data_IF_946932596538
#
_entry.id   IF_946932596538
#
_cell.length_a   1.000
_cell.length_b   1.000
_cell.length_c   1.000
_cell.angle_alpha   90.00
_cell.angle_beta   90.00
_cell.angle_gamma   90.00
#
_symmetry.space_group_name_H-M   'P 1'
#
loop_
_entity.id
_entity.type
_entity.pdbx_description
1 polymer ?
#
# COMPACT_ATOMS: atom_id res chain seq x y z
N UNK A 1 -23.41 24.05 4.81
CA UNK A 1 -21.98 23.63 3.58
C UNK A 1 -22.95 22.35 3.35
N UNK A 2 -22.93 21.54 1.87
CA UNK A 2 -23.38 20.15 1.57
C UNK A 2 -21.91 19.52 1.53
N UNK A 3 -21.89 18.59 2.41
CA UNK A 3 -20.82 17.63 2.87
C UNK A 3 -20.84 16.35 2.09
N UNK A 4 -20.08 15.65 1.75
CA UNK A 4 -20.28 14.19 1.37
C UNK A 4 -19.66 13.37 1.95
N UNK A 5 -19.34 11.91 2.10
CA UNK A 5 -17.88 10.67 2.89
C UNK A 5 -18.49 10.38 1.41
N UNK A 6 -17.37 9.74 0.24
CA UNK A 6 -16.54 8.82 -0.38
C UNK A 6 -15.95 7.99 -0.42
N UNK A 7 -16.04 6.84 -0.15
CA UNK A 7 -15.21 5.16 0.00
C UNK A 7 -15.16 5.18 -1.83
N UNK A 8 -13.59 4.97 -1.85
CA UNK A 8 -13.40 4.75 -3.71
C UNK A 8 -12.10 3.56 -2.77
N UNK A 9 -12.27 2.65 -3.53
CA UNK A 9 -12.07 0.98 -3.29
C UNK A 9 -12.02 0.30 -2.27
N UNK A 10 -10.61 -0.72 -2.17
CA UNK A 10 -10.49 -1.23 -3.30
C UNK A 10 -11.64 -2.50 -4.04
N UNK A 11 -13.02 -2.86 -3.57
CA UNK A 11 -13.59 -3.97 -4.31
C UNK A 11 -14.98 -2.55 -4.72
N UNK A 12 -15.37 -1.20 -3.79
CA UNK A 12 -16.33 -0.16 -4.81
C UNK A 12 -16.06 0.81 -4.41
N UNK A 13 -17.00 1.84 -5.06
CA UNK A 13 -17.02 3.63 -4.77
C UNK A 13 -18.25 3.44 -4.51
N UNK A 14 -18.54 4.40 -3.23
CA UNK A 14 -19.55 4.09 -2.78
C UNK A 14 -19.58 5.47 -1.86
N UNK A 15 -20.91 6.26 -2.07
CA UNK A 15 -21.28 7.77 -1.73
C UNK A 15 -22.65 8.18 -1.29
N UNK A 16 -23.69 9.37 -0.95
CA UNK A 16 -24.48 9.30 -0.78
C UNK A 16 -25.94 8.68 -1.56
N UNK A 17 -25.10 8.90 -3.06
CA UNK A 17 -25.62 8.64 -4.44
C UNK A 17 -25.05 6.56 -4.47
N UNK A 18 -25.58 6.75 -5.82
CA UNK A 18 -25.31 5.31 -6.59
C UNK A 18 -24.69 5.46 -7.99
N UNK A 19 -23.55 5.39 -8.94
CA UNK A 19 -23.51 5.05 -9.69
C UNK A 19 -24.19 3.53 -10.45
N UNK A 20 -23.78 4.03 -11.73
CA UNK A 20 -23.74 2.18 -12.78
C UNK A 20 -22.80 1.26 -12.18
N UNK A 21 -23.18 0.40 -12.03
CA UNK A 21 -22.31 -0.61 -11.15
C UNK A 21 -21.13 -1.21 -12.37
N UNK A 22 -21.61 -1.35 -13.58
CA UNK A 22 -20.37 -1.27 -14.78
C UNK A 22 -19.37 -0.20 -14.80
N UNK A 23 -19.67 0.84 -14.06
CA UNK A 23 -18.82 2.15 -13.84
C UNK A 23 -18.24 1.99 -13.40
N UNK A 24 -18.51 1.60 -11.84
CA UNK A 24 -17.58 1.69 -11.19
C UNK A 24 -16.81 0.70 -10.83
N UNK A 25 -16.70 -0.79 -11.50
CA UNK A 25 -15.75 -1.85 -12.00
C UNK A 25 -15.04 -1.21 -13.00
N UNK A 26 -15.28 -0.60 -14.14
CA UNK A 26 -14.68 -0.02 -15.11
C UNK A 26 -13.72 1.06 -14.60
N UNK A 27 -14.10 1.58 -13.19
CA UNK A 27 -13.19 3.35 -12.69
C UNK A 27 -11.80 2.10 -11.78
N UNK A 28 -12.62 1.15 -10.98
CA UNK A 28 -11.25 0.03 -10.41
C UNK A 28 -10.59 -0.43 -10.83
N UNK A 29 -11.19 -1.41 -12.33
CA UNK A 29 -10.26 -2.38 -13.07
C UNK A 29 -9.39 -1.60 -13.98
N UNK A 30 -9.86 -0.61 -14.62
CA UNK A 30 -8.69 0.45 -15.34
C UNK A 30 -7.75 1.55 -14.55
N UNK A 31 -8.14 1.16 -13.16
CA UNK A 31 -7.29 2.75 -12.75
C UNK A 31 -5.99 3.49 -13.04
N UNK A 32 -5.04 2.26 -13.20
CA UNK A 32 -3.60 2.59 -13.82
C UNK A 32 -3.54 2.64 -15.29
N UNK A 33 -5.12 2.25 -16.14
CA UNK A 33 -4.81 2.98 -17.52
C UNK A 33 -5.19 3.84 -17.74
N UNK A 34 -4.96 4.34 -19.57
CA UNK A 34 -5.24 5.55 -19.74
C UNK A 34 -6.88 5.64 -19.98
N UNK A 35 -7.28 4.26 -20.82
CA UNK A 35 -8.51 4.54 -21.38
C UNK A 35 -9.22 2.99 -20.46
N UNK A 36 -10.47 3.10 -20.52
CA UNK A 36 -11.77 1.75 -20.42
C UNK A 36 -12.69 1.59 -21.42
N UNK A 37 -13.11 0.38 -22.21
CA UNK A 37 -14.25 0.04 -22.35
C UNK A 37 -15.36 -0.15 -21.82
N UNK A 38 -16.06 0.42 -22.25
CA UNK A 38 -17.28 0.54 -21.37
C UNK A 38 -18.19 0.64 -22.85
N UNK A 39 -19.69 -0.46 -22.34
CA UNK A 39 -20.30 -0.53 -23.86
C UNK A 39 -19.34 -0.75 -25.38
N UNK A 40 -18.43 -1.63 -25.37
CA UNK A 40 -17.63 -1.28 -26.04
C UNK A 40 -17.27 -0.07 -27.00
N UNK A 41 -16.92 0.72 -26.37
CA UNK A 41 -16.62 2.01 -26.55
C UNK A 41 -15.49 2.62 -25.85
N UNK A 42 -14.12 2.65 -26.27
CA UNK A 42 -13.33 3.17 -25.58
C UNK A 42 -13.57 4.75 -24.88
N UNK A 43 -13.62 4.86 -23.98
CA UNK A 43 -13.56 6.10 -23.03
C UNK A 43 -12.30 6.37 -21.70
N UNK A 44 -12.24 7.39 -21.81
CA UNK A 44 -10.86 8.13 -21.13
C UNK A 44 -11.17 7.52 -19.68
N UNK A 45 -10.40 6.70 -18.72
CA UNK A 45 -10.87 6.16 -17.28
C UNK A 45 -10.68 7.74 -16.31
N UNK A 46 -9.95 8.44 -17.18
CA UNK A 46 -10.32 10.14 -16.28
C UNK A 46 -11.69 10.77 -16.17
N UNK A 47 -12.38 10.48 -17.28
CA UNK A 47 -13.94 10.95 -17.75
C UNK A 47 -14.96 9.75 -16.88
N UNK A 48 -14.64 8.25 -17.13
CA UNK A 48 -15.27 7.34 -16.03
C UNK A 48 -15.41 7.63 -14.44
N UNK A 49 -13.90 8.41 -14.22
CA UNK A 49 -13.94 8.39 -12.66
C UNK A 49 -14.62 9.89 -12.50
N UNK A 50 -14.63 10.58 -12.91
CA UNK A 50 -15.06 12.19 -12.95
C UNK A 50 -16.66 11.52 -13.05
N UNK A 51 -17.52 11.08 -14.15
CA UNK A 51 -18.64 10.37 -14.18
C UNK A 51 -18.94 9.54 -13.12
N UNK A 52 -18.66 8.69 -12.46
CA UNK A 52 -18.43 8.14 -10.94
C UNK A 52 -18.52 9.02 -10.12
N UNK A 53 -17.46 9.94 -9.98
CA UNK A 53 -17.34 10.66 -8.68
C UNK A 53 -19.29 11.77 -8.57
N UNK A 54 -19.05 12.69 -9.47
CA UNK A 54 -20.31 13.14 -9.67
C UNK A 54 -21.85 12.62 -9.47
N UNK A 55 -21.87 11.45 -10.42
CA UNK A 55 -23.06 10.64 -9.53
C UNK A 55 -23.30 10.26 -8.17
N UNK A 56 -21.94 9.37 -7.78
CA UNK A 56 -22.30 9.22 -6.00
C UNK A 56 -22.06 10.40 -5.40
N UNK A 57 -21.78 11.22 -5.48
CA UNK A 57 -21.27 12.74 -4.60
C UNK A 57 -22.84 13.46 -5.13
N UNK A 58 -23.53 13.53 -5.98
CA UNK A 58 -24.51 14.30 -6.40
C UNK A 58 -24.67 15.23 -6.68
N UNK A 59 -25.25 16.59 -6.98
CA UNK A 59 -25.37 18.30 -7.15
C UNK A 59 -24.78 18.70 -5.94
N UNK A 60 -23.90 20.41 -6.26
CA UNK A 60 -23.72 21.32 -5.57
C UNK A 60 -23.08 20.47 -4.22
N UNK A 61 -21.81 19.89 -4.15
CA UNK A 61 -21.28 19.63 -3.12
C UNK A 61 -20.45 20.59 -2.68
N UNK A 62 -20.36 21.16 -1.69
CA UNK A 62 -18.95 22.10 -0.97
C UNK A 62 -17.77 21.06 -0.48
N UNK A 63 -18.21 19.96 -0.17
CA UNK A 63 -16.47 19.12 0.67
C UNK A 63 -17.17 17.64 0.71
N UNK A 64 -16.35 17.22 -0.52
CA UNK A 64 -16.14 15.43 -0.58
C UNK A 64 -14.80 15.40 0.35
N UNK A 65 -15.29 14.21 0.94
CA UNK A 65 -14.32 13.36 2.45
C UNK A 65 -13.82 12.09 1.43
N UNK A 66 -12.91 11.71 1.08
CA UNK A 66 -12.83 11.14 -0.21
C UNK A 66 -11.29 10.12 0.77
N UNK A 67 -12.21 8.90 1.22
CA UNK A 67 -11.47 7.70 1.88
C UNK A 67 -10.84 6.50 0.78
N UNK A 68 -9.84 6.36 1.19
CA UNK A 68 -8.98 5.66 -0.09
C UNK A 68 -8.17 4.35 0.98
N UNK A 69 -7.85 3.48 0.10
CA UNK A 69 -6.50 2.22 0.74
C UNK A 69 -5.38 3.02 0.87
N UNK A 70 -4.74 2.83 2.08
CA UNK A 70 -3.64 3.11 2.30
C UNK A 70 -2.48 3.33 1.88
N UNK A 71 -2.71 1.93 1.08
CA UNK A 71 -1.41 1.16 0.33
C UNK A 71 -1.67 1.54 -1.59
N UNK A 72 -3.03 2.29 -2.17
CA UNK A 72 -3.23 2.79 -2.76
C UNK A 72 -1.53 3.78 -3.52
N UNK A 73 -0.71 3.72 -4.74
CA UNK A 73 0.09 4.37 -5.18
C UNK A 73 -0.57 6.21 -5.37
N UNK A 74 0.45 6.52 -4.72
CA UNK A 74 0.12 8.21 -5.20
C UNK A 74 -0.39 8.71 -6.43
N UNK A 75 -0.18 8.07 -7.49
CA UNK A 75 -0.66 7.52 -8.51
C UNK A 75 -2.41 7.53 -8.81
N UNK A 76 -2.72 6.64 -8.23
CA UNK A 76 -4.33 5.78 -8.17
C UNK A 76 -4.83 7.58 -7.41
N UNK A 77 -3.90 7.73 -6.35
CA UNK A 77 -4.91 9.00 -4.78
C UNK A 77 -4.52 10.03 -5.53
N UNK A 78 -3.67 10.73 -6.43
CA UNK A 78 -4.36 11.82 -7.00
C UNK A 78 -5.11 11.60 -8.59
N UNK A 79 -5.69 10.56 -8.88
CA UNK A 79 -7.08 10.19 -10.04
C UNK A 79 -8.44 10.40 -9.07
N UNK A 80 -8.22 9.40 -8.22
CA UNK A 80 -9.76 9.66 -7.43
C UNK A 80 -9.75 11.25 -6.55
N UNK A 81 -8.47 12.35 -6.36
CA UNK A 81 -8.44 13.43 -5.72
C UNK A 81 -9.42 14.08 -7.12
N UNK A 82 -8.06 14.24 -8.26
CA UNK A 82 -9.13 14.96 -9.40
C UNK A 82 -10.28 14.70 -9.82
N UNK A 83 -10.46 13.69 -9.73
CA UNK A 83 -12.37 13.30 -9.94
C UNK A 83 -12.79 13.77 -8.87
N UNK A 84 -12.65 13.75 -7.69
CA UNK A 84 -13.46 14.34 -6.62
C UNK A 84 -13.72 15.76 -6.87
N UNK A 85 -12.74 16.28 -7.36
CA UNK A 85 -12.58 18.27 -7.42
C UNK A 85 -13.64 18.36 -8.90
N UNK A 86 -13.95 17.54 -9.91
CA UNK A 86 -15.28 17.30 -10.97
C UNK A 86 -16.65 17.42 -10.04
N UNK A 87 -16.86 17.29 -8.81
CA UNK A 87 -17.90 16.80 -7.79
C UNK A 87 -18.43 17.98 -6.79
N UNK A 88 -16.66 18.38 -6.05
CA UNK A 88 -16.75 19.31 -5.02
C UNK A 88 -15.73 20.46 -5.53
N UNK A 89 -16.15 21.59 -4.52
CA UNK A 89 -15.03 22.70 -4.50
C UNK A 89 -14.25 22.02 -4.06
N UNK A 90 -14.35 21.44 -2.62
CA UNK A 90 -13.19 21.29 -1.30
C UNK A 90 -13.28 19.53 -1.36
N UNK A 91 -11.88 18.96 -1.23
CA UNK A 91 -11.69 17.81 -0.91
C UNK A 91 -10.59 17.36 0.04
N UNK A 92 -11.12 16.54 0.87
CA UNK A 92 -9.96 16.02 1.99
C UNK A 92 -9.53 14.49 1.62
N UNK A 93 -9.02 14.11 0.92
CA UNK A 93 -8.35 12.77 1.64
C UNK A 93 -7.85 12.06 2.58
N UNK A 94 -8.85 11.11 2.79
CA UNK A 94 -8.26 10.16 4.25
C UNK A 94 -7.61 8.57 3.92
N UNK A 95 -7.08 8.34 4.51
CA UNK A 95 -6.48 7.11 4.18
C UNK A 95 -7.28 5.77 5.09
N UNK A 96 -8.05 4.54 5.05
CA UNK A 96 -8.63 3.99 5.19
C UNK A 96 -7.97 3.17 6.27
N UNK A 97 -6.90 3.52 6.25
CA UNK A 97 -5.83 2.28 7.92
C UNK A 97 -6.24 3.29 8.70
N UNK A 98 -5.95 4.25 8.39
CA UNK A 98 -6.24 5.61 9.72
C UNK A 98 -7.62 5.99 10.00
N UNK A 99 -8.54 5.68 9.48
CA UNK A 99 -9.82 5.38 9.84
C UNK A 99 -10.34 3.82 10.78
N UNK A 100 -9.57 2.72 10.13
CA UNK A 100 -9.54 1.77 11.07
C UNK A 100 -8.76 1.96 12.61
N UNK A 101 -7.38 2.59 12.42
CA UNK A 101 -6.75 2.53 13.81
C UNK A 101 -7.43 3.31 14.89
N UNK A 102 -8.18 4.51 14.27
CA UNK A 102 -9.14 5.19 15.28
C UNK A 102 -10.30 4.60 15.69
N UNK A 103 -10.92 3.75 15.22
CA UNK A 103 -12.22 2.75 15.47
C UNK A 103 -11.72 1.73 17.00
N UNK A 104 -10.27 1.31 17.32
CA UNK A 104 -9.90 0.25 17.97
C UNK A 104 -8.74 0.91 18.86
N UNK A 105 -7.41 0.81 18.35
CA UNK A 105 -6.49 1.38 18.99
C UNK A 105 -5.34 1.66 17.82
N UNK A 106 -4.70 2.93 18.37
CA UNK A 106 -4.06 3.62 17.43
C UNK A 106 -2.44 2.77 17.06
N UNK A 107 -2.25 1.47 18.32
CA UNK A 107 -1.17 0.81 18.09
C UNK A 107 -2.12 -0.80 17.30
N UNK A 108 -3.06 -0.90 16.54
CA UNK A 108 -3.40 -2.11 16.35
C UNK A 108 -3.19 -2.22 14.48
N UNK A 109 -3.03 -3.50 14.73
CA UNK A 109 -2.08 -3.96 13.32
C UNK A 109 -3.26 -4.30 12.38
N UNK A 110 -3.34 -3.40 11.05
CA UNK A 110 -4.81 -2.92 10.31
C UNK A 110 -4.21 -4.36 9.26
N UNK A 111 -5.16 -5.30 8.74
CA UNK A 111 -5.12 -5.84 7.76
C UNK A 111 -6.34 -5.43 6.69
N UNK A 112 -5.70 -4.77 5.48
CA UNK A 112 -7.14 -4.53 4.61
C UNK A 112 -6.52 -5.37 3.55
N UNK A 113 -7.86 -6.06 3.22
CA UNK A 113 -8.18 -7.30 2.35
C UNK A 113 -8.52 -6.50 0.47
N UNK A 114 -7.45 -6.97 -0.53
CA UNK A 114 -8.16 -6.52 -1.20
C UNK A 114 -8.36 -7.77 -2.51
N UNK A 115 -8.72 -7.55 -3.46
CA UNK A 115 -8.99 -9.04 -4.84
C UNK A 115 -7.69 -9.71 -4.60
N UNK A 116 -6.61 -9.29 -4.59
CA UNK A 116 -5.31 -10.64 -5.11
C UNK A 116 -4.16 -10.20 -3.72
N UNK A 117 -4.21 -9.26 -2.58
CA UNK A 117 -3.68 -8.91 -1.59
C UNK A 117 -3.95 -8.66 -0.42
N UNK A 118 -3.69 -9.17 0.97
CA UNK A 118 -3.87 -8.37 1.65
C UNK A 118 -2.69 -7.90 2.55
N UNK A 119 -3.05 -6.69 2.97
CA UNK A 119 -1.75 -5.61 3.41
C UNK A 119 -1.88 -5.33 5.11
N UNK A 120 -0.60 -6.11 5.34
CA UNK A 120 -0.59 -6.04 6.76
C UNK A 120 0.29 -4.81 7.21
N UNK A 121 -0.71 -3.77 8.24
CA UNK A 121 -0.22 -2.43 8.36
C UNK A 121 0.09 -2.59 9.69
N UNK A 122 1.49 -2.34 10.16
CA UNK A 122 1.71 -2.12 11.65
C UNK A 122 2.53 -0.36 12.06
N UNK A 123 2.74 0.02 12.72
CA UNK A 123 2.88 1.07 13.45
C UNK A 123 3.10 2.56 12.17
N UNK A 124 1.83 2.55 11.65
CA UNK A 124 2.17 3.65 10.62
C UNK A 124 2.53 3.33 9.22
N UNK A 125 2.57 2.02 9.00
CA UNK A 125 3.72 1.33 8.16
C UNK A 125 3.31 0.25 7.46
N UNK A 126 3.49 0.23 6.35
CA UNK A 126 2.74 -1.29 5.52
C UNK A 126 4.03 -2.77 6.38
N UNK A 127 3.89 -3.55 6.57
CA UNK A 127 4.71 -4.24 7.43
C UNK A 127 4.92 -5.32 6.95
N UNK A 128 3.19 -5.57 5.56
CA UNK A 128 4.04 -7.01 4.90
C UNK A 128 2.69 -6.53 3.96
N UNK A 129 2.76 -7.37 2.25
CA UNK A 129 1.29 -7.15 1.55
C UNK A 129 1.69 -8.65 0.74
N UNK A 130 0.52 -9.46 1.19
CA UNK A 130 0.77 -11.01 1.11
C UNK A 130 -0.30 -10.98 -0.07
N UNK A 131 0.09 -11.86 -0.86
CA UNK A 131 -0.73 -12.35 -2.46
C UNK A 131 -1.43 -13.31 -1.74
N UNK A 132 -2.95 -13.28 -2.30
CA UNK A 132 -3.70 -14.24 -2.30
C UNK A 132 -4.09 -15.26 -3.32
N UNK A 133 -4.00 -16.50 -2.94
CA UNK A 133 -4.39 -17.33 -3.38
C UNK A 133 -5.89 -17.91 -3.81
N UNK A 134 -6.49 -17.14 -3.51
CA UNK A 134 -7.96 -17.37 -3.38
C UNK A 134 -8.37 -18.89 -2.76
N UNK A 135 -7.61 -19.09 -1.62
CA UNK A 135 -7.45 -20.25 -0.59
C UNK A 135 -7.27 -19.30 0.93
N UNK A 136 -8.76 -19.85 1.37
CA UNK A 136 -9.25 -18.68 2.64
C UNK A 136 -8.16 -19.16 3.57
N UNK A 137 -8.02 -20.56 3.47
CA UNK A 137 -6.95 -21.05 4.42
C UNK A 137 -5.83 -21.24 4.62
N UNK A 138 -5.27 -21.53 3.49
CA UNK A 138 -4.03 -21.03 3.05
C UNK A 138 -3.48 -19.56 2.99
N UNK A 139 -4.32 -18.65 2.88
CA UNK A 139 -4.31 -17.36 2.65
C UNK A 139 -4.70 -16.85 4.15
N UNK A 140 -5.43 -17.21 4.93
CA UNK A 140 -5.38 -16.43 6.90
C UNK A 140 -3.96 -17.04 7.11
N UNK A 141 -3.49 -18.28 6.80
CA UNK A 141 -2.29 -18.48 7.47
C UNK A 141 -1.00 -18.02 7.50
N UNK A 142 -0.88 -17.60 5.92
CA UNK A 142 0.20 -16.52 5.30
C UNK A 142 -0.25 -15.29 5.91
N UNK A 143 -1.22 -14.46 5.87
CA UNK A 143 -1.59 -13.70 6.47
C UNK A 143 -1.29 -13.49 8.18
N UNK A 144 -1.74 -14.46 9.09
CA UNK A 144 -1.49 -14.52 10.31
C UNK A 144 0.01 -14.65 11.01
N UNK A 145 0.77 -15.05 9.66
CA UNK A 145 2.34 -15.20 9.91
C UNK A 145 2.87 -14.00 9.64
N UNK A 146 2.48 -13.09 8.54
CA UNK A 146 2.72 -11.95 8.82
C UNK A 146 2.72 -10.64 9.13
N UNK A 147 1.35 -11.13 9.73
CA UNK A 147 1.03 -9.96 11.36
C UNK A 147 1.74 -10.33 12.19
N UNK A 148 2.24 -11.82 12.91
CA UNK A 148 3.31 -11.78 13.61
C UNK A 148 2.73 -12.01 15.23
N UNK A 149 3.27 -10.60 16.36
CA UNK A 149 2.79 -10.42 17.08
C UNK A 149 2.07 -9.56 17.61
N UNK A 150 0.99 -9.27 17.38
CA UNK A 150 0.33 -8.01 17.31
C UNK A 150 -0.40 -8.04 18.65
N UNK A 151 -0.04 -6.41 19.49
CA UNK A 151 -1.16 -6.30 20.64
C UNK A 151 -2.58 -6.61 20.32
N UNK A 152 -3.12 -5.66 19.32
CA UNK A 152 -4.57 -6.53 18.42
C UNK A 152 -4.36 -6.03 16.73
N UNK A 153 -5.32 -6.85 16.74
CA UNK A 153 -5.77 -6.83 15.17
C UNK A 153 -6.87 -6.40 14.34
N UNK A 154 -6.82 -5.53 13.64
CA UNK A 154 -8.18 -4.87 12.60
C UNK A 154 -8.09 -5.36 11.33
N UNK A 155 -9.21 -6.22 10.91
CA UNK A 155 -9.03 -7.18 9.65
C UNK A 155 -10.61 -6.76 8.77
N UNK A 156 -10.60 -5.70 8.00
CA UNK A 156 -10.83 -4.75 6.94
C UNK A 156 -11.29 -5.53 5.57
N UNK A 157 -12.64 -6.00 5.76
CA UNK A 157 -13.29 -6.93 5.29
C UNK A 157 -14.61 -6.18 3.72
N UNK A 158 -13.52 -5.79 2.73
CA UNK A 158 -14.60 -4.59 2.33
C UNK A 158 -15.75 -5.10 1.60
N UNK A 159 -17.00 -4.72 1.51
CA UNK A 159 -18.03 -5.79 0.53
C UNK A 159 -18.04 -5.91 -1.01
N UNK A 160 -17.27 -5.19 -1.92
CA UNK A 160 -17.16 -5.16 -2.76
C UNK A 160 -15.39 -6.30 -3.21
N UNK A 161 -15.10 -7.09 -2.55
CA UNK A 161 -13.78 -7.46 -2.37
C UNK A 161 -14.64 -9.14 -2.35
N UNK A 162 -14.59 -10.06 -3.45
CA UNK A 162 -15.41 -11.71 -3.75
C UNK A 162 -14.28 -12.12 -2.33
N UNK A 163 -15.01 -12.70 -1.46
CA UNK A 163 -14.27 -13.75 -0.61
C UNK A 163 -13.54 -13.37 0.91
N UNK A 164 -13.79 -11.77 0.74
CA UNK A 164 -13.39 -11.14 2.07
C UNK A 164 -13.93 -11.24 3.08
N UNK A 165 -15.15 -11.37 3.37
CA UNK A 165 -15.72 -11.96 4.80
C UNK A 165 -15.06 -12.79 5.01
N UNK A 166 -15.04 -13.97 4.15
CA UNK A 166 -14.50 -15.66 4.68
C UNK A 166 -13.44 -15.46 5.61
N UNK A 167 -12.18 -14.84 4.43
CA UNK A 167 -10.83 -14.58 4.75
C UNK A 167 -11.09 -14.14 6.05
N UNK A 168 -11.99 -12.81 6.14
CA UNK A 168 -11.38 -12.23 7.40
C UNK A 168 -11.59 -12.96 8.54
N UNK A 169 -13.33 -13.54 8.54
CA UNK A 169 -13.85 -14.41 9.44
C UNK A 169 -12.50 -15.44 9.91
N UNK A 170 -11.43 -16.22 8.71
CA UNK A 170 -10.64 -17.27 9.30
C UNK A 170 -9.44 -16.59 9.56
N UNK A 171 -8.98 -15.36 9.65
CA UNK A 171 -7.92 -14.80 10.48
C UNK A 171 -8.47 -14.07 11.84
N UNK A 172 -9.53 -13.83 11.90
CA UNK A 172 -9.83 -13.72 13.16
C UNK A 172 -10.13 -14.63 14.23
N UNK A 173 -10.29 -15.79 13.54
CA UNK A 173 -10.77 -17.03 14.72
C UNK A 173 -9.23 -17.40 14.56
N UNK A 174 -8.27 -17.24 13.80
CA UNK A 174 -6.68 -17.62 13.69
C UNK A 174 -6.11 -16.98 15.35
N UNK A 175 -6.47 -15.62 15.59
CA UNK A 175 -6.25 -14.46 15.98
C UNK A 175 -7.04 -15.08 17.48
N UNK A 176 -7.56 -15.02 17.55
CA UNK A 176 -8.79 -15.94 18.84
C UNK A 176 -8.02 -17.01 19.63
N UNK A 177 -7.24 -17.73 18.72
CA UNK A 177 -6.90 -18.76 18.41
C UNK A 177 -5.68 -18.62 19.88
N UNK A 178 -5.08 -18.15 19.66
CA UNK A 178 -4.04 -17.12 19.97
C UNK A 178 -3.88 -16.11 21.10
N UNK A 179 -5.18 -16.11 21.70
CA UNK A 179 -5.58 -15.20 22.48
C UNK A 179 -5.16 -13.77 22.29
N UNK A 180 -5.19 -13.24 20.85
CA UNK A 180 -4.88 -11.83 20.09
C UNK A 180 -5.94 -11.03 19.79
N UNK A 181 -6.64 -10.25 20.66
CA UNK A 181 -8.00 -9.55 20.55
C UNK A 181 -7.91 -8.67 18.98
N UNK A 182 -8.80 -9.39 18.44
CA UNK A 182 -9.33 -9.12 16.64
C UNK A 182 -10.37 -8.46 16.13
N UNK A 183 -10.56 -7.54 15.99
CA UNK A 183 -12.54 -7.41 15.57
C UNK A 183 -11.95 -7.04 13.71
N UNK A 184 -13.36 -7.55 13.15
CA UNK A 184 -13.63 -7.41 11.93
C UNK A 184 -14.22 -5.94 11.37
N UNK A 185 -13.58 -5.07 10.89
CA UNK A 185 -14.44 -3.56 9.91
C UNK A 185 -15.22 -4.01 9.38
N UNK A 186 -16.31 -3.27 9.60
CA UNK A 186 -17.56 -2.77 8.57
C UNK A 186 -17.54 -1.76 7.73
N UNK A 187 -17.60 -1.83 6.64
CA UNK A 187 -17.59 -0.56 5.47
C UNK A 187 -18.77 1.07 6.09
N UNK A 188 -19.34 0.11 6.58
CA UNK A 188 -20.62 1.46 7.89
C UNK A 188 -19.71 1.69 8.73
N UNK A 189 -18.36 1.52 9.26
CA UNK A 189 -17.43 1.76 10.51
C UNK A 189 -16.88 2.75 10.13
N UNK A 190 -16.26 2.59 8.59
CA UNK A 190 -15.39 3.51 8.06
C UNK A 190 -16.11 4.78 7.93
N UNK A 191 -17.43 4.65 6.79
CA UNK A 191 -18.33 5.92 6.81
C UNK A 191 -18.28 6.85 7.99
N UNK A 192 -19.00 5.81 9.35
CA UNK A 192 -19.19 6.72 10.42
C UNK A 192 -18.45 7.55 11.08
N UNK A 193 -16.90 7.11 11.15
CA UNK A 193 -16.67 7.67 11.77
C UNK A 193 -15.45 9.03 10.98
N UNK A 194 -15.20 8.66 10.10
CA UNK A 194 -15.13 9.82 8.77
C UNK A 194 -16.00 11.34 9.05
N UNK A 195 -17.18 10.82 9.34
CA UNK A 195 -18.30 12.07 9.29
C UNK A 195 -18.09 12.23 10.71
N UNK A 196 -17.98 11.06 11.64
CA UNK A 196 -17.39 11.70 12.99
C UNK A 196 -16.50 12.71 13.62
N UNK A 197 -15.09 12.31 12.81
CA UNK A 197 -13.99 13.25 13.20
C UNK A 197 -14.19 14.36 12.92
N UNK A 198 -15.13 14.93 12.07
CA UNK A 198 -14.94 15.88 11.34
C UNK A 198 -16.19 17.22 11.99
N UNK A 199 -17.14 16.25 12.54
CA UNK A 199 -18.08 16.79 13.18
C UNK A 199 -17.29 17.50 14.60
N UNK A 200 -15.83 16.85 15.05
CA UNK A 200 -15.27 17.58 16.47
C UNK A 200 -14.08 18.25 15.74
N UNK A 201 -13.55 18.65 14.39
CA UNK A 201 -12.91 19.66 13.94
C UNK A 201 -13.86 20.83 13.97
N UNK A 202 -15.08 20.79 13.21
CA UNK A 202 -16.15 21.64 12.69
C UNK A 202 -16.06 22.76 14.31
N UNK A 203 -16.65 21.99 15.20
CA UNK A 203 -16.37 22.53 16.65
C UNK A 203 -15.49 23.30 17.22
N UNK A 204 -14.16 22.67 17.08
CA UNK A 204 -13.24 23.50 17.22
C UNK A 204 -12.55 24.20 16.55
N UNK A 205 -13.53 24.94 15.86
CA UNK A 205 -13.57 26.29 14.85
C UNK A 205 -14.06 27.73 15.32
N UNK A 206 -15.05 27.74 16.09
CA UNK A 206 -16.33 28.49 16.43
C UNK A 206 -15.76 28.84 17.73
N UNK A 207 -14.99 28.64 19.13
CA UNK A 207 -14.99 29.54 19.88
C UNK A 207 -13.58 30.30 20.08
N UNK A 208 -13.43 31.49 19.37
CA UNK A 208 -13.01 32.39 19.82
C UNK A 208 -13.55 33.77 18.86
N UNK A 209 -14.77 34.50 19.82
CA UNK A 209 -15.52 35.25 20.27
C UNK A 209 -16.25 35.65 21.88
N UNK A 210 -15.07 36.66 22.26
CA UNK A 210 -15.57 37.21 23.64
C UNK A 210 -15.88 36.69 24.88
N UNK A 211 -14.93 36.76 26.10
CA UNK A 211 -15.12 36.46 27.00
C UNK A 211 -13.98 36.87 28.40
N UNK A 212 -13.45 38.22 28.08
CA UNK A 212 -12.94 38.72 28.84
C UNK A 212 -14.16 38.92 30.27
N UNK A 213 -13.26 38.43 30.94
CA UNK A 213 -14.17 38.07 32.71
C UNK A 213 -13.14 38.15 33.69
N UNK A 214 -12.56 39.33 34.37
CA UNK A 214 -11.93 39.33 35.50
C UNK A 214 -12.38 38.57 36.30
N UNK A 215 -11.80 37.88 37.26
CA UNK A 215 -11.48 37.53 38.37
C UNK A 215 -10.54 37.18 39.00
N UNK A 216 -9.29 38.26 39.53
CA UNK A 216 -8.56 37.02 40.19
C UNK A 216 -7.95 38.49 41.33
N UNK A 217 -8.85 37.80 42.88
CA UNK A 217 -8.70 38.16 44.26
C UNK A 217 -8.30 37.02 44.90
N UNK A 218 -7.63 36.35 45.69
CA UNK A 218 -6.70 36.88 46.31
C UNK A 218 -5.41 36.08 46.60
N UNK A 219 -4.03 36.01 46.27
CA UNK A 219 -2.74 36.38 47.13
C UNK A 219 -3.02 36.20 48.50
N UNK A 220 -1.78 34.74 48.67
CA UNK A 220 -1.30 34.95 50.06
C UNK A 220 0.19 34.08 49.55
N UNK A 221 1.49 35.09 49.61
CA UNK A 221 2.73 34.14 49.72
C UNK A 221 3.17 33.36 50.69
N UNK A 222 4.23 32.07 49.90
CA UNK A 222 5.00 31.59 51.21
C UNK A 222 5.81 30.96 49.85
N UNK A 223 6.76 30.96 49.52
CA UNK A 223 8.49 31.38 50.28
C UNK A 223 8.97 30.08 50.35
N UNK A 224 9.45 29.21 49.57
CA UNK A 224 10.43 28.71 49.18
C UNK A 224 11.24 28.56 48.68
N UNK A 225 12.37 28.77 48.15
CA UNK A 225 13.26 29.07 46.85
C UNK A 225 14.24 27.66 46.91
N UNK A 226 13.98 26.75 46.32
CA UNK A 226 14.20 25.10 46.09
C UNK A 226 14.63 25.11 44.63
N UNK A 227 15.69 25.07 44.33
CA UNK A 227 16.25 24.68 42.67
C UNK A 227 16.52 23.16 43.03
N UNK A 228 15.29 22.38 42.29
CA UNK A 228 15.28 21.06 41.98
C UNK A 228 15.84 21.50 40.35
N UNK A 229 16.41 20.36 39.94
CA UNK A 229 16.94 19.82 38.86
C UNK A 229 16.23 19.03 38.47
N UNK A 230 15.19 19.35 37.78
CA UNK A 230 14.24 18.13 37.11
C UNK A 230 15.74 17.78 35.67
N UNK A 231 16.41 17.09 36.08
CA UNK A 231 16.52 16.10 34.98
C UNK A 231 15.49 15.18 34.11
N UNK A 232 14.88 15.61 33.53
CA UNK A 232 13.64 15.31 32.36
C UNK A 232 14.61 13.54 32.49
N UNK A 233 14.08 12.82 32.89
CA UNK A 233 14.22 11.10 32.28
C UNK A 233 13.28 11.45 31.00
N UNK A 234 14.11 11.72 29.93
CA UNK A 234 13.43 11.25 28.74
C UNK A 234 13.27 9.81 28.93
N UNK A 235 12.29 9.16 29.14
CA UNK A 235 11.35 8.05 28.69
C UNK A 235 11.94 7.75 27.49
N UNK A 236 13.08 7.09 26.91
CA UNK A 236 13.11 6.43 25.73
C UNK A 236 12.16 5.45 25.97
N UNK A 237 11.11 6.13 24.83
CA UNK A 237 10.60 4.62 24.44
C UNK A 237 11.38 3.52 23.61
N UNK A 238 11.23 2.50 24.12
CA UNK A 238 11.94 1.63 23.74
C UNK A 238 11.47 0.86 22.67
N UNK A 239 12.15 1.53 21.37
CA UNK A 239 11.79 1.50 19.95
C UNK A 239 12.63 -0.13 19.98
N UNK A 240 12.25 -1.13 19.87
CA UNK A 240 12.28 -2.64 19.72
C UNK A 240 13.74 -2.27 18.63
N UNK A 241 14.29 -3.29 18.75
CA UNK A 241 15.62 -2.61 17.42
C UNK A 241 15.12 -3.62 15.75
N UNK A 242 13.96 -3.63 15.72
CA UNK A 242 13.40 -4.37 14.34
C UNK A 242 12.42 -3.51 13.60
N UNK A 243 12.80 -1.62 13.35
CA UNK A 243 12.06 -0.78 12.40
C UNK A 243 13.20 -1.04 11.41
N UNK A 244 12.86 -1.87 10.56
CA UNK A 244 13.71 -1.78 8.94
C UNK A 244 13.09 -0.42 8.02
N UNK A 245 13.64 -0.20 6.99
CA UNK A 245 13.10 1.21 6.45
C UNK A 245 11.41 1.33 6.29
N UNK A 246 10.45 2.24 6.63
CA UNK A 246 9.67 2.39 6.24
C UNK A 246 9.23 1.95 5.03
N UNK A 247 8.19 1.14 4.59
CA UNK A 247 7.86 0.45 3.24
C UNK A 247 6.15 0.94 3.13
N UNK A 248 6.55 0.83 1.64
CA UNK A 248 5.25 1.30 0.40
C UNK A 248 4.49 0.57 0.11
N UNK A 249 3.79 0.15 -0.95
CA UNK A 249 3.34 -0.56 -1.83
C UNK A 249 3.22 -0.04 -2.77
N UNK A 250 4.23 -0.49 -4.10
CA UNK A 250 4.35 0.16 -5.25
C UNK A 250 3.56 -0.54 -6.35
N UNK A 251 2.71 0.05 -6.92
CA UNK A 251 1.70 -0.80 -8.10
C UNK A 251 2.23 -0.44 -9.13
N UNK A 252 3.09 -1.41 -10.11
CA UNK A 252 3.44 -0.41 -11.97
C UNK A 252 2.82 -1.81 -12.63
N UNK A 253 2.06 -1.27 -13.84
CA UNK A 253 1.51 -2.18 -14.72
C UNK A 253 0.62 -3.54 -13.83
N UNK A 254 1.47 -4.58 -14.02
CA UNK A 254 0.01 -5.48 -13.27
C UNK A 254 0.92 -6.67 -12.53
N UNK A 255 1.61 -5.48 -11.64
CA UNK A 255 2.57 -5.89 -10.53
C UNK A 255 2.57 -5.11 -9.62
N UNK A 256 2.73 -5.53 -7.95
CA UNK A 256 2.49 -5.02 -6.79
C UNK A 256 3.75 -5.45 -6.11
N UNK A 257 5.03 -4.35 -5.65
CA UNK A 257 5.83 -4.80 -4.94
C UNK A 257 5.98 -3.88 -3.60
N UNK A 258 6.30 -4.62 -2.49
CA UNK A 258 6.64 -3.21 -1.62
C UNK A 258 8.30 -2.65 -1.64
N UNK A 259 8.47 -2.03 -1.52
CA UNK A 259 9.61 -0.68 -1.93
C UNK A 259 9.53 -0.10 -0.79
N UNK A 260 10.94 0.48 -0.20
CA UNK A 260 11.44 1.32 0.59
C UNK A 260 10.36 2.84 0.88
N UNK A 261 9.63 3.40 1.13
CA UNK A 261 8.72 4.42 1.24
C UNK A 261 9.43 5.59 0.53
N UNK A 262 10.53 5.59 1.58
CA UNK A 262 11.70 7.24 1.02
C UNK A 262 12.52 6.69 -0.22
N UNK A 263 12.29 6.24 -0.99
CA UNK A 263 13.37 5.67 -2.25
C UNK A 263 12.33 6.38 -3.47
N UNK A 264 13.13 6.76 -4.15
CA UNK A 264 12.50 7.79 -5.25
C UNK A 264 12.20 6.63 -6.79
N UNK A 265 11.01 6.35 -6.89
CA UNK A 265 10.03 5.24 -8.24
C UNK A 265 10.80 6.25 -9.29
N UNK A 266 10.88 5.67 -10.39
CA UNK A 266 11.32 6.54 -11.87
C UNK A 266 11.26 5.53 -12.83
N UNK A 267 10.13 5.37 -13.56
CA UNK A 267 10.29 4.49 -15.07
C UNK A 267 11.76 5.26 -16.46
N UNK A 268 12.40 3.67 -16.59
CA UNK A 268 13.06 3.66 -17.47
C UNK A 268 12.35 3.10 -18.60
N UNK A 269 12.07 3.45 -20.10
CA UNK A 269 11.01 2.95 -20.80
C UNK A 269 11.56 3.28 -22.32
N UNK A 270 13.34 3.72 -22.13
CA UNK A 270 14.05 3.81 -23.24
C UNK A 270 15.37 3.79 -22.82
N UNK A 271 16.65 3.31 -24.09
CA UNK A 271 17.64 3.12 -23.64
C UNK A 271 17.69 1.63 -23.29
N UNK A 272 19.07 1.03 -23.15
CA UNK A 272 19.70 -0.46 -23.42
C UNK A 272 18.95 -1.09 -21.94
N UNK A 273 18.42 -2.34 -22.14
CA UNK A 273 17.89 -3.44 -21.71
C UNK A 273 16.72 -2.98 -21.52
N UNK A 274 15.79 -3.96 -21.17
CA UNK A 274 14.20 -4.19 -21.04
C UNK A 274 13.87 -2.59 -20.20
N UNK A 275 12.34 -2.11 -20.49
CA UNK A 275 11.63 -0.91 -20.04
C UNK A 275 11.54 -1.08 -18.67
N UNK A 276 11.68 -0.63 -17.44
CA UNK A 276 11.74 -1.23 -15.74
C UNK A 276 11.16 0.39 -15.20
N UNK A 277 10.85 0.06 -14.03
CA UNK A 277 10.54 0.93 -12.78
C UNK A 277 11.91 0.66 -11.68
N UNK A 278 12.86 1.52 -11.50
CA UNK A 278 13.81 2.14 -10.93
C UNK A 278 13.61 2.64 -9.97
N UNK A 279 13.75 1.75 -8.64
CA UNK A 279 13.44 2.67 -7.21
C UNK A 279 15.47 2.99 -6.58
N UNK A 280 15.44 3.98 -6.46
CA UNK A 280 16.85 4.63 -5.82
C UNK A 280 16.53 4.95 -4.19
N UNK A 281 17.65 4.56 -3.80
CA UNK A 281 17.85 4.62 -2.25
C UNK A 281 18.07 6.28 -2.90
N UNK A 282 17.65 6.98 -1.38
CA UNK A 282 18.30 9.01 -1.37
C UNK A 282 19.67 9.04 -0.77
N UNK A 283 20.15 7.75 -0.15
CA UNK A 283 21.49 8.19 0.35
C UNK A 283 22.65 7.52 -0.23
N UNK A 284 22.01 6.46 -1.49
CA UNK A 284 23.22 5.98 -2.27
C UNK A 284 22.81 5.65 -3.88
N UNK A 285 23.26 6.44 -5.17
CA UNK A 285 22.23 6.62 -5.88
C UNK A 285 22.95 4.71 -6.64
N UNK A 286 23.60 4.45 -6.20
CA UNK A 286 24.21 2.88 -6.24
C UNK A 286 23.36 1.31 -6.00
N UNK A 287 22.73 1.93 -4.99
CA UNK A 287 21.74 1.45 -4.03
C UNK A 287 20.76 1.19 -4.80
N UNK A 288 19.96 0.31 -5.37
CA UNK A 288 18.09 0.33 -6.36
C UNK A 288 18.13 -0.95 -6.42
N UNK A 289 17.07 -0.87 -6.53
CA UNK A 289 15.76 -1.80 -6.66
C UNK A 289 15.10 -1.76 -8.32
N UNK A 290 14.96 -2.53 -9.38
CA UNK A 290 14.84 -2.73 -10.77
C UNK A 290 13.37 -3.37 -10.77
N UNK A 291 12.81 -3.22 -11.04
CA UNK A 291 11.28 -4.16 -11.43
C UNK A 291 11.07 -4.25 -13.40
N UNK A 292 10.88 -5.22 -13.80
CA UNK A 292 10.11 -5.77 -14.63
C UNK A 292 9.40 -6.57 -14.81
N UNK A 293 8.49 -6.41 -15.55
CA UNK A 293 7.29 -7.34 -16.29
C UNK A 293 7.27 -8.08 -17.30
N UNK A 294 6.68 -9.55 -17.85
CA UNK A 294 6.39 -9.26 -18.91
C UNK A 294 4.78 -10.12 -18.41
N UNK A 295 4.29 -10.33 -20.08
CA UNK A 295 3.35 -10.97 -19.85
C UNK A 295 3.27 -12.38 -20.68
N UNK A 296 2.81 -13.19 -20.67
CA UNK A 296 2.60 -14.47 -21.50
C UNK A 296 1.35 -14.70 -21.61
N UNK A 297 0.61 -15.14 -22.83
CA UNK A 297 -1.04 -15.39 -22.88
C UNK A 297 -1.27 -16.56 -22.61
N UNK A 298 -0.50 -17.28 -21.92
CA UNK A 298 -0.75 -18.37 -21.14
C UNK A 298 0.08 -18.48 -19.65
N UNK A 299 0.06 -19.04 -18.61
CA UNK A 299 0.80 -19.18 -17.13
C UNK A 299 1.36 -20.00 -18.26
N UNK A 300 2.99 -19.23 -17.69
CA UNK A 300 4.21 -20.20 -17.83
C UNK A 300 4.79 -21.19 -17.22
N UNK A 301 5.63 -22.16 -17.06
CA UNK A 301 6.13 -22.77 -15.81
C UNK A 301 7.36 -21.83 -15.70
N UNK A 302 7.93 -22.08 -14.45
CA UNK A 302 9.45 -21.76 -14.36
C UNK A 302 10.80 -22.20 -15.19
N UNK A 303 10.46 -23.17 -15.36
CA UNK A 303 11.51 -24.28 -16.31
C UNK A 303 11.46 -23.76 -17.88
N UNK A 304 10.23 -23.75 -18.24
CA UNK A 304 10.00 -22.46 -19.54
C UNK A 304 10.80 -21.10 -19.56
N UNK A 305 10.38 -20.40 -18.48
CA UNK A 305 10.75 -19.01 -17.79
C UNK A 305 12.63 -19.03 -18.03
N UNK A 306 13.31 -20.35 -17.53
CA UNK A 306 14.69 -20.49 -17.15
C UNK A 306 15.50 -20.83 -18.67
N UNK A 307 14.46 -21.72 -19.04
CA UNK A 307 14.79 -22.10 -20.83
C UNK A 307 14.87 -20.60 -22.01
N UNK A 308 14.02 -19.63 -21.58
CA UNK A 308 13.52 -18.64 -22.51
C UNK A 308 14.94 -17.64 -21.83
N UNK A 309 15.54 -17.41 -20.46
CA UNK A 309 16.38 -16.65 -20.10
C UNK A 309 16.94 -16.81 -20.49
N UNK A 310 17.93 -18.31 -20.94
CA UNK A 310 19.20 -19.00 -20.72
C UNK A 310 19.28 -18.36 -22.44
N UNK A 311 18.28 -19.01 -23.19
CA UNK A 311 18.47 -18.61 -24.49
C UNK A 311 19.07 -17.07 -25.16
N UNK A 312 18.60 -16.36 -23.77
CA UNK A 312 18.66 -14.73 -24.04
C UNK A 312 19.97 -14.32 -23.96
N UNK A 313 20.16 -14.34 -22.65
CA UNK A 313 21.69 -14.30 -21.89
C UNK A 313 22.70 -15.19 -22.82
N UNK A 314 22.52 -15.79 -23.26
CA UNK A 314 23.51 -16.82 -23.76
C UNK A 314 24.09 -15.67 -25.34
N UNK A 315 23.23 -15.09 -25.63
CA UNK A 315 23.26 -13.87 -26.88
C UNK A 315 24.14 -12.53 -26.96
N UNK A 316 24.00 -12.47 -25.05
CA UNK A 316 24.85 -11.43 -25.03
C UNK A 316 26.51 -11.63 -24.66
N UNK A 317 27.24 -10.00 -24.40
CA UNK A 317 28.72 -10.13 -24.33
C UNK A 317 29.04 -11.29 -23.45
N UNK A 318 29.99 -12.22 -23.33
CA UNK A 318 30.52 -12.82 -22.53
C UNK A 318 30.88 -12.18 -21.21
N UNK A 319 30.77 -12.83 -20.31
CA UNK A 319 30.75 -12.36 -18.40
C UNK A 319 29.93 -11.09 -18.24
N UNK A 320 29.28 -10.64 -19.04
CA UNK A 320 27.91 -9.71 -18.75
C UNK A 320 26.95 -9.79 -17.66
N UNK A 321 26.50 -11.38 -17.95
CA UNK A 321 25.89 -12.22 -16.95
C UNK A 321 26.50 -13.46 -16.80
N UNK A 322 26.55 -13.61 -15.10
CA UNK A 322 26.79 -14.76 -14.76
C UNK A 322 25.99 -15.29 -13.39
N UNK A 323 26.57 -16.76 -12.81
CA UNK A 323 25.69 -16.94 -11.71
C UNK A 323 24.35 -17.92 -12.01
N UNK A 324 23.86 -18.25 -13.47
CA UNK A 324 22.28 -18.47 -13.60
C UNK A 324 22.00 -19.41 -13.05
N UNK A 325 21.37 -19.84 -12.38
CA UNK A 325 20.07 -20.89 -11.63
C UNK A 325 18.79 -20.91 -12.12
N UNK A 326 18.69 -21.74 -12.65
CA UNK A 326 16.87 -22.30 -13.12
C UNK A 326 16.15 -22.59 -12.71
N UNK A 327 16.88 -22.82 -11.22
CA UNK A 327 15.33 -23.30 -10.09
C UNK A 327 15.83 -23.08 -8.57
N UNK A 328 16.41 -22.02 -8.39
CA UNK A 328 16.75 -21.37 -7.22
C UNK A 328 15.22 -20.83 -6.08
N UNK A 329 15.55 -20.44 -4.88
CA UNK A 329 14.39 -20.31 -4.04
C UNK A 329 15.28 -18.99 -3.77
N UNK A 330 14.05 -17.48 -3.45
CA UNK A 330 14.45 -16.68 -2.64
C UNK A 330 13.44 -16.04 -1.70
N UNK A 331 13.59 -16.19 -0.96
CA UNK A 331 11.98 -15.70 0.11
C UNK A 331 11.08 -16.14 0.13
N UNK A 332 11.77 -17.88 0.05
CA UNK A 332 10.53 -19.53 0.27
C UNK A 332 9.94 -19.10 -1.24
N UNK A 333 10.10 -18.55 -2.24
CA UNK A 333 9.66 -17.94 -3.67
C UNK A 333 10.61 -18.99 -4.93
N UNK A 334 10.28 -19.87 -5.53
CA UNK A 334 10.84 -20.55 -6.78
C UNK A 334 11.03 -19.43 -7.53
N UNK A 335 12.22 -19.43 -8.15
CA UNK A 335 12.74 -18.24 -8.67
C UNK A 335 14.11 -18.35 -10.12
N UNK A 336 14.18 -17.78 -10.48
CA UNK A 336 15.51 -17.90 -12.13
C UNK A 336 16.49 -17.36 -11.62
N UNK A 337 17.59 -17.33 -10.97
CA UNK A 337 18.12 -16.40 -10.63
C UNK A 337 19.35 -16.15 -11.47
N UNK A 338 20.09 -15.17 -11.40
CA UNK A 338 21.38 -14.64 -12.28
C UNK A 338 21.86 -13.19 -11.93
N UNK A 339 23.16 -12.81 -12.19
CA UNK A 339 23.70 -11.87 -11.94
C UNK A 339 24.45 -11.08 -12.50
N UNK A 340 23.55 -9.60 -13.34
CA UNK A 340 24.52 -8.89 -13.92
C UNK A 340 25.72 -8.20 -13.55
N UNK A 341 26.43 -8.28 -14.59
CA UNK A 341 28.20 -7.58 -14.27
C UNK A 341 28.45 -6.38 -14.75
N UNK A 342 28.67 -5.10 -14.71
CA UNK A 342 29.67 -4.37 -15.16
C UNK A 342 30.11 -3.32 -14.16
N UNK A 343 31.30 -2.73 -14.64
CA UNK A 343 32.20 -2.12 -13.74
C UNK A 343 32.27 -1.84 -12.46
N UNK A 344 31.33 -0.75 -12.59
CA UNK A 344 29.90 -0.22 -11.66
C UNK A 344 29.22 -0.44 -10.58
N UNK A 345 28.67 -1.40 -11.02
CA UNK A 345 27.14 -1.95 -10.46
C UNK A 345 27.29 -3.60 -10.92
N UNK A 346 26.68 -4.31 -9.54
CA UNK A 346 26.05 -5.53 -9.74
C UNK A 346 24.55 -5.30 -9.83
N UNK A 347 23.53 -6.21 -10.66
CA UNK A 347 22.46 -6.73 -10.03
C UNK A 347 21.86 -7.77 -10.06
N UNK A 348 21.70 -8.02 -8.82
CA UNK A 348 21.18 -9.94 -8.84
C UNK A 348 19.79 -9.74 -9.14
N UNK A 349 19.65 -10.55 -10.28
CA UNK A 349 17.95 -10.94 -10.50
C UNK A 349 17.63 -12.16 -9.58
N UNK A 350 15.85 -11.59 -9.55
CA UNK A 350 15.24 -12.74 -9.42
C UNK A 350 14.12 -12.73 -10.14
N UNK A 351 13.74 -13.41 -10.78
CA UNK A 351 12.88 -13.77 -11.70
C UNK A 351 11.59 -14.92 -11.44
N UNK A 352 10.50 -14.47 -11.31
CA UNK A 352 9.38 -15.41 -10.34
C UNK A 352 8.15 -15.25 -11.16
N UNK A 353 7.51 -16.15 -11.81
CA UNK A 353 6.43 -16.64 -12.25
C UNK A 353 5.13 -16.46 -11.45
N UNK A 354 4.03 -15.41 -11.88
CA UNK A 354 2.84 -15.24 -11.34
C UNK A 354 1.50 -15.23 -11.95
N UNK A 355 0.77 -16.22 -12.23
CA UNK A 355 0.03 -16.64 -13.36
C UNK A 355 0.31 -16.32 -14.93
N UNK A 356 -0.03 -15.43 -15.40
CA UNK A 356 0.52 -14.72 -16.73
C UNK A 356 1.64 -13.82 -16.54
N UNK A 357 1.90 -13.56 -15.77
CA UNK A 357 2.87 -12.63 -15.31
C UNK A 357 4.45 -13.07 -15.05
N UNK A 358 5.34 -12.83 -15.50
CA UNK A 358 6.99 -12.99 -15.55
C UNK A 358 7.16 -11.41 -15.01
N UNK A 359 7.53 -11.76 -13.24
CA UNK A 359 8.02 -10.63 -12.44
C UNK A 359 9.77 -10.63 -12.34
N UNK A 360 9.96 -9.94 -13.01
CA UNK A 360 12.29 -9.96 -12.43
C UNK A 360 12.25 -8.51 -11.36
N UNK A 361 12.74 -9.03 -10.08
CA UNK A 361 13.53 -7.86 -9.06
C UNK A 361 14.90 -8.27 -9.29
N UNK A 362 15.53 -6.80 -9.78
CA UNK A 362 16.98 -6.69 -10.03
C UNK A 362 17.44 -6.16 -8.71
N UNK A 363 18.26 -6.57 -7.88
CA UNK A 363 19.07 -5.55 -6.72
C UNK A 363 20.27 -5.27 -7.12
N UNK A 364 20.28 -3.78 -7.23
CA UNK A 364 21.46 -3.23 -7.20
C UNK A 364 22.30 -2.97 -6.23
N UNK A 365 23.45 -2.98 -6.22
CA UNK A 365 24.20 -2.46 -5.46
C UNK A 365 26.12 -1.98 -6.14
N UNK A 366 27.00 -1.79 -5.68
CA UNK A 366 28.16 -1.48 -5.51
C UNK A 366 29.12 -2.68 -5.17
N UNK A 367 30.12 -3.37 -6.10
CA UNK A 367 30.62 -4.71 -5.90
C UNK A 367 31.40 -4.73 -4.63
N UNK A 368 30.55 -5.77 -3.51
CA UNK A 368 30.94 -5.87 -2.22
C UNK A 368 30.22 -5.15 -1.03
N UNK A 369 29.02 -4.56 -1.12
CA UNK A 369 28.08 -3.73 -0.49
C UNK A 369 27.07 -4.21 -0.70
N UNK A 370 26.59 -5.41 -1.44
CA UNK A 370 25.35 -6.11 -1.42
C UNK A 370 24.44 -6.25 -0.29
N UNK A 371 24.77 -5.93 0.86
CA UNK A 371 24.51 -5.88 1.98
C UNK A 371 23.21 -4.67 1.97
N UNK A 372 23.34 -3.64 1.68
CA UNK A 372 23.15 -2.11 1.77
C UNK A 372 21.09 -2.21 0.91
N UNK A 373 21.33 -3.20 -0.23
CA UNK A 373 20.37 -3.25 -1.02
C UNK A 373 19.19 -4.45 -0.02
N UNK A 374 20.01 -5.55 0.64
CA UNK A 374 19.35 -6.96 1.29
C UNK A 374 18.43 -6.74 1.72
N UNK A 375 17.84 -5.50 2.70
CA UNK A 375 16.52 -5.92 3.24
C UNK A 375 15.06 -5.48 1.92
N UNK A 376 15.95 -4.57 1.54
CA UNK A 376 14.91 -3.65 0.95
C UNK A 376 14.16 -4.96 -0.77
N UNK A 377 15.44 -5.56 -1.31
CA UNK A 377 15.34 -6.65 -1.92
C UNK A 377 14.46 -8.18 -1.61
N UNK A 378 14.54 -8.44 -0.15
CA UNK A 378 14.21 -9.84 0.16
C UNK A 378 12.74 -9.40 0.25
N UNK A 379 12.39 -8.01 1.05
CA UNK A 379 11.09 -7.85 1.00
C UNK A 379 10.03 -7.46 -0.34
N UNK A 380 10.97 -6.35 -1.39
CA UNK A 380 10.28 -6.65 -2.94
C UNK A 380 10.63 -8.08 -3.33
N UNK A 381 11.18 -9.12 -3.72
CA UNK A 381 10.98 -10.83 -3.64
C UNK A 381 10.07 -11.19 -3.09
N UNK A 382 9.39 -10.97 -1.59
CA UNK A 382 8.63 -11.87 -0.74
C UNK A 382 7.19 -10.90 -1.47
N UNK A 383 6.97 -9.39 -1.54
CA UNK A 383 5.93 -8.99 -1.85
C UNK A 383 5.31 -9.41 -3.46
N UNK A 384 6.26 -9.29 -4.43
CA UNK A 384 6.09 -9.42 -5.75
C UNK A 384 5.13 -10.62 -5.83
N UNK A 385 3.92 -9.55 -7.05
CA UNK A 385 2.79 -10.36 -6.92
C UNK A 385 1.98 -9.68 -8.18
N UNK A 386 1.47 -10.51 -9.10
CA UNK A 386 0.28 -10.11 -10.29
C UNK A 386 -0.71 -9.53 -9.52
N UNK A 387 -1.15 -8.05 -9.96
CA UNK A 387 -2.60 -7.52 -9.88
C UNK A 387 -3.12 -7.59 -10.67
N UNK A 388 -4.76 -7.89 -10.41
CA UNK A 388 -5.49 -7.79 -11.53
C UNK A 388 -5.90 -6.38 -11.75
#
# INVERSE_FOLDING_TARGET
MTEVVIEAGPGTIRGPNDAPPKWVSAALDCVDDEFALLDDRPMSVEDVWADVMTSIAGAHVATAVVVCPGWWPATRIHRVRHAAYTAATEVVLLERVHILRALFSDDATVVEIASDVAVVSASGTVAAAVPLQKNAMLDAEAVAAAIGSPAAVVVDAPVGVLGAAVLASTIADRMRAIDVPVRIADDDDVLRVSAAQRSRSDVGSEDVAAGRSHRKLFAVLSGVLTVMVLCGAFAASHQSPDDGAPMTLLVEGRIGVLVPATWTARRITSGPGSARVQVVSPADADVALHLTQSSTPRPSTLAETAAALSAALAETAAGAFVDFNASDRREDREAVTYREVRPERHVAWTVMVDGTTRIAVGCQSAPGREDLVREACDRAIRSAHAVS
#
